data_IF_317063715143
#
_entry.id   IF_317063715143
#
_cell.length_a   1.000
_cell.length_b   1.000
_cell.length_c   1.000
_cell.angle_alpha   90.00
_cell.angle_beta   90.00
_cell.angle_gamma   90.00
#
_symmetry.space_group_name_H-M   'P 1'
#
loop_
_entity.id
_entity.type
_entity.pdbx_description
1 polymer ?
#
# COMPACT_ATOMS: atom_id res chain seq x y z
N UNK A 1 57.94 -10.70 -12.44
CA UNK A 1 57.22 -11.89 -12.68
C UNK A 1 57.47 -11.72 -14.18
N UNK A 2 57.83 -12.47 -14.99
CA UNK A 2 58.13 -12.85 -16.76
C UNK A 2 56.49 -12.85 -17.64
N UNK A 3 56.67 -11.97 -18.36
CA UNK A 3 55.50 -12.15 -19.00
C UNK A 3 54.89 -13.85 -19.32
N UNK A 4 55.97 -14.87 -19.27
CA UNK A 4 55.54 -15.99 -19.36
C UNK A 4 54.83 -16.69 -17.92
N UNK A 5 55.15 -15.80 -16.61
CA UNK A 5 54.83 -16.10 -15.46
C UNK A 5 53.05 -15.52 -15.32
N UNK A 6 53.10 -15.18 -15.61
CA UNK A 6 51.74 -14.03 -15.64
C UNK A 6 50.18 -14.44 -16.40
N UNK A 7 50.74 -15.07 -17.70
CA UNK A 7 49.96 -16.10 -18.88
C UNK A 7 49.99 -17.30 -18.44
N UNK A 8 50.51 -18.04 -17.83
CA UNK A 8 50.47 -19.08 -17.12
C UNK A 8 49.68 -19.42 -15.72
N UNK A 9 50.19 -18.15 -14.90
CA UNK A 9 48.95 -17.84 -14.02
C UNK A 9 47.79 -17.69 -14.41
N UNK A 10 47.16 -16.87 -15.45
CA UNK A 10 45.79 -16.53 -15.85
C UNK A 10 45.14 -18.03 -16.46
N UNK A 11 46.07 -19.04 -17.12
CA UNK A 11 45.44 -20.26 -17.68
C UNK A 11 45.06 -20.69 -16.90
N UNK A 12 45.57 -21.15 -15.55
CA UNK A 12 45.42 -21.75 -14.45
C UNK A 12 43.90 -21.49 -13.75
N UNK A 13 44.34 -20.40 -13.48
CA UNK A 13 42.83 -19.53 -13.14
C UNK A 13 41.92 -19.30 -13.87
N UNK A 14 41.55 -19.66 -15.01
CA UNK A 14 40.66 -20.04 -16.16
C UNK A 14 40.23 -21.78 -16.35
N UNK A 15 40.60 -22.50 -15.93
CA UNK A 15 41.10 -23.64 -16.04
C UNK A 15 40.06 -23.64 -15.11
N UNK A 16 40.67 -23.28 -13.27
CA UNK A 16 40.00 -23.47 -12.11
C UNK A 16 38.34 -23.57 -12.31
N UNK A 17 37.79 -22.13 -13.09
CA UNK A 17 36.56 -21.63 -13.01
C UNK A 17 35.71 -22.24 -14.20
N UNK A 18 35.73 -23.39 -14.92
CA UNK A 18 35.15 -23.86 -15.24
C UNK A 18 34.59 -22.98 -16.65
N UNK A 19 35.06 -21.90 -17.32
CA UNK A 19 34.50 -20.95 -18.05
C UNK A 19 35.03 -21.21 -19.67
N UNK A 20 34.03 -20.68 -20.72
CA UNK A 20 34.00 -21.50 -21.63
C UNK A 20 34.87 -21.25 -22.75
N UNK A 21 34.91 -21.73 -23.59
CA UNK A 21 36.29 -22.19 -24.87
C UNK A 21 36.53 -21.05 -25.81
N UNK A 22 36.03 -19.59 -25.42
CA UNK A 22 36.02 -18.43 -25.90
C UNK A 22 37.24 -17.56 -24.92
N UNK A 23 37.08 -18.13 -22.96
CA UNK A 23 37.98 -17.34 -22.51
C UNK A 23 39.41 -17.92 -22.88
N UNK A 24 39.73 -18.98 -23.06
CA UNK A 24 41.01 -19.44 -23.34
C UNK A 24 41.66 -18.78 -24.64
N UNK A 25 40.67 -18.65 -25.97
CA UNK A 25 40.93 -18.02 -26.66
C UNK A 25 41.75 -16.65 -26.55
N UNK A 26 41.31 -15.70 -26.21
CA UNK A 26 41.59 -14.33 -25.44
C UNK A 26 42.42 -14.32 -24.70
N UNK A 27 42.70 -15.92 -23.61
CA UNK A 27 44.25 -15.50 -22.99
C UNK A 27 45.36 -15.72 -23.97
N UNK A 28 45.32 -16.37 -25.08
CA UNK A 28 46.45 -16.96 -25.89
C UNK A 28 46.23 -15.54 -26.71
N UNK A 29 45.14 -14.36 -26.89
CA UNK A 29 45.55 -13.27 -27.77
C UNK A 29 46.44 -12.39 -26.92
N UNK A 30 46.03 -12.07 -25.86
CA UNK A 30 47.06 -10.95 -24.77
C UNK A 30 48.47 -10.80 -25.14
N UNK A 31 49.30 -11.78 -24.97
CA UNK A 31 51.11 -12.37 -25.25
C UNK A 31 51.21 -11.11 -26.15
N UNK A 32 50.57 -11.39 -27.13
CA UNK A 32 51.57 -11.26 -28.87
C UNK A 32 50.58 -9.74 -28.95
N UNK A 33 49.83 -8.91 -28.47
CA UNK A 33 49.83 -7.97 -28.60
C UNK A 33 50.12 -6.25 -28.16
N UNK A 34 50.87 -6.00 -28.83
CA UNK A 34 52.00 -4.53 -28.51
C UNK A 34 51.06 -3.65 -27.61
N UNK A 35 52.37 -3.26 -26.87
CA UNK A 35 51.63 -2.13 -25.90
C UNK A 35 50.49 -0.72 -26.22
N UNK A 36 51.03 -0.68 -27.42
CA UNK A 36 50.27 0.20 -28.32
C UNK A 36 48.97 -0.20 -28.98
N UNK A 37 48.96 -1.35 -29.09
CA UNK A 37 47.46 -2.39 -29.15
C UNK A 37 46.45 -2.22 -28.06
N UNK A 38 46.83 -2.66 -27.24
CA UNK A 38 45.97 -2.91 -25.64
C UNK A 38 45.47 -1.65 -25.41
N UNK A 39 46.87 -0.41 -25.18
CA UNK A 39 46.16 0.71 -25.46
C UNK A 39 44.93 1.65 -26.24
N UNK A 40 45.07 0.66 -27.21
CA UNK A 40 43.63 1.30 -28.69
C UNK A 40 42.38 0.51 -27.91
N UNK A 41 42.32 -0.88 -27.80
CA UNK A 41 41.55 -1.53 -27.49
C UNK A 41 40.79 -1.49 -25.88
N UNK A 42 41.88 -1.28 -24.78
CA UNK A 42 41.16 0.26 -23.87
C UNK A 42 40.67 1.28 -24.08
N UNK A 43 41.12 1.81 -24.82
CA UNK A 43 40.16 3.58 -25.44
C UNK A 43 39.21 3.11 -26.13
N UNK A 44 39.01 1.83 -26.99
CA UNK A 44 37.76 1.12 -27.83
C UNK A 44 36.63 0.51 -26.54
N UNK A 45 36.72 0.64 -26.00
CA UNK A 45 35.89 -0.01 -24.37
C UNK A 45 35.40 1.51 -24.25
N UNK A 46 33.92 1.61 -24.37
CA UNK A 46 33.18 2.68 -24.07
C UNK A 46 32.94 3.06 -22.81
N UNK A 47 33.96 3.57 -22.10
CA UNK A 47 33.97 3.94 -20.59
C UNK A 47 32.59 5.17 -20.73
N UNK A 48 31.66 4.90 -19.90
CA UNK A 48 30.54 5.46 -20.26
C UNK A 48 30.92 6.82 -19.83
N UNK A 49 30.45 7.68 -20.92
CA UNK A 49 31.38 9.42 -21.00
C UNK A 49 30.25 10.14 -20.37
N UNK A 50 29.36 10.01 -19.03
CA UNK A 50 28.80 10.21 -18.15
C UNK A 50 29.07 10.00 -16.83
N UNK A 51 30.08 10.90 -16.48
CA UNK A 51 29.64 11.02 -14.96
C UNK A 51 28.41 11.93 -14.63
N UNK A 52 27.23 10.93 -14.81
CA UNK A 52 26.24 11.36 -14.74
C UNK A 52 26.22 11.20 -13.01
N UNK A 53 26.28 11.84 -12.17
CA UNK A 53 26.14 12.36 -10.55
C UNK A 53 24.68 12.43 -10.60
N UNK A 54 23.93 11.93 -9.75
CA UNK A 54 22.57 11.36 -9.18
C UNK A 54 22.54 12.79 -8.78
N UNK A 55 21.03 13.63 -9.33
CA UNK A 55 20.27 14.78 -8.77
C UNK A 55 19.78 14.28 -7.55
N UNK A 56 19.41 15.47 -7.14
CA UNK A 56 19.23 15.24 -5.33
C UNK A 56 17.96 14.75 -5.23
N UNK A 57 17.52 14.67 -6.01
CA UNK A 57 15.77 14.60 -6.00
C UNK A 57 15.74 12.75 -6.96
N UNK A 58 17.07 12.74 -7.42
CA UNK A 58 17.14 11.17 -7.87
C UNK A 58 17.85 10.16 -6.23
N UNK A 59 18.45 10.81 -5.93
CA UNK A 59 19.23 10.70 -4.49
C UNK A 59 18.26 10.38 -3.57
N UNK A 60 17.22 10.95 -3.10
CA UNK A 60 16.32 11.08 -2.21
C UNK A 60 15.25 9.88 -2.39
N UNK A 61 15.16 9.83 -3.77
CA UNK A 61 14.05 8.63 -4.11
C UNK A 61 14.88 7.51 -4.15
N UNK A 62 16.10 7.15 -3.75
CA UNK A 62 16.99 6.33 -4.00
C UNK A 62 16.81 5.70 -2.42
N UNK A 63 16.91 6.72 -1.49
CA UNK A 63 17.30 6.54 0.08
C UNK A 63 15.88 5.81 0.30
N UNK A 64 14.51 6.59 0.03
CA UNK A 64 13.30 6.11 0.54
C UNK A 64 13.44 4.35 -0.32
N UNK A 65 13.59 4.57 -1.51
CA UNK A 65 13.35 3.20 -2.31
C UNK A 65 14.13 1.98 -1.22
N UNK A 66 15.41 2.50 -0.99
CA UNK A 66 16.65 1.70 -0.43
C UNK A 66 16.04 1.63 1.40
N UNK A 67 15.22 2.29 2.00
CA UNK A 67 14.92 2.44 3.52
C UNK A 67 16.43 3.06 4.09
N UNK A 68 17.25 3.93 3.40
CA UNK A 68 18.84 4.32 3.83
C UNK A 68 18.64 5.46 5.01
N UNK A 69 18.78 5.48 5.96
CA UNK A 69 18.98 6.14 7.03
C UNK A 69 19.92 7.22 6.29
N UNK A 70 19.96 8.20 7.32
CA UNK A 70 21.07 9.53 7.08
C UNK A 70 22.44 9.24 7.46
N UNK A 71 22.91 8.09 8.24
CA UNK A 71 24.35 7.48 8.67
C UNK A 71 24.48 6.94 7.81
N UNK A 72 23.77 6.05 6.84
CA UNK A 72 24.02 4.40 6.04
C UNK A 72 24.29 5.67 4.72
N UNK A 73 23.67 6.61 4.51
CA UNK A 73 23.85 7.10 3.32
C UNK A 73 25.35 7.89 3.36
N UNK A 74 24.99 8.66 4.20
CA UNK A 74 26.71 9.56 4.77
C UNK A 74 28.07 8.14 4.49
N UNK A 75 27.78 6.91 5.43
CA UNK A 75 28.81 6.06 5.06
C UNK A 75 28.49 5.44 3.86
N UNK A 76 27.70 5.04 2.42
CA UNK A 76 27.81 4.50 1.24
C UNK A 76 28.82 6.10 0.66
N UNK A 77 28.36 7.06 0.75
CA UNK A 77 28.85 8.16 0.10
C UNK A 77 30.52 8.03 0.38
N UNK A 78 30.76 8.16 1.41
CA UNK A 78 32.29 8.35 2.01
C UNK A 78 33.40 7.22 1.37
N UNK A 79 32.21 5.82 1.58
CA UNK A 79 33.25 4.30 0.39
C UNK A 79 33.22 4.74 -0.65
N UNK A 80 32.04 5.49 -1.42
CA UNK A 80 32.59 5.54 -2.95
C UNK A 80 33.20 6.69 -3.14
N UNK A 81 33.15 7.94 -2.35
CA UNK A 81 34.28 9.14 -2.34
C UNK A 81 36.06 8.61 -2.39
N UNK A 82 35.82 7.21 -1.58
CA UNK A 82 37.25 6.72 -1.31
C UNK A 82 37.52 6.24 -2.03
N UNK A 83 36.78 5.58 -3.44
CA UNK A 83 37.48 4.79 -4.36
C UNK A 83 37.54 5.52 -5.68
N UNK A 84 36.97 7.33 -5.46
CA UNK A 84 37.08 8.47 -6.61
C UNK A 84 36.20 8.19 -7.53
N UNK A 85 34.98 7.64 -6.69
CA UNK A 85 33.48 7.55 -7.26
C UNK A 85 32.49 8.87 -6.61
N UNK A 86 32.65 9.70 -7.45
CA UNK A 86 31.66 10.86 -6.96
C UNK A 86 30.18 11.22 -7.61
N UNK A 87 29.74 9.65 -7.27
CA UNK A 87 28.29 9.89 -7.87
C UNK A 87 27.08 10.70 -7.43
N UNK A 88 27.43 10.32 -5.76
CA UNK A 88 26.06 11.40 -5.00
C UNK A 88 26.41 12.22 -4.41
N UNK A 89 25.40 13.29 -4.35
CA UNK A 89 25.34 14.51 -3.50
C UNK A 89 25.94 14.58 -2.27
N UNK A 90 26.07 15.90 -1.63
CA UNK A 90 26.15 15.83 -0.73
C UNK A 90 25.20 15.62 0.65
N UNK A 91 24.91 15.49 1.89
CA UNK A 91 23.31 15.48 2.44
C UNK A 91 23.08 16.85 3.14
N UNK A 92 23.60 17.67 2.63
CA UNK A 92 23.37 19.03 3.08
C UNK A 92 22.38 19.82 1.75
N UNK A 93 23.12 19.23 0.09
CA UNK A 93 21.75 19.44 -0.85
C UNK A 93 20.73 18.80 -0.71
N UNK A 94 21.11 17.32 -0.16
CA UNK A 94 19.40 16.93 -0.03
C UNK A 94 18.68 17.35 0.93
N UNK A 95 19.37 17.64 1.99
CA UNK A 95 18.41 18.50 3.23
C UNK A 95 17.27 19.79 2.62
N UNK A 96 18.36 20.75 2.08
CA UNK A 96 17.78 21.75 1.25
C UNK A 96 16.44 21.33 0.26
N UNK A 97 16.75 20.21 -0.55
CA UNK A 97 16.08 19.92 -1.46
C UNK A 97 14.81 19.03 -0.82
N UNK A 98 15.22 18.37 0.23
CA UNK A 98 13.98 17.84 1.14
C UNK A 98 12.98 18.91 1.88
N UNK A 99 13.83 19.67 1.51
CA UNK A 99 12.88 21.44 2.51
C UNK A 99 12.05 22.44 1.75
N UNK A 100 12.78 21.98 0.15
CA UNK A 100 11.56 22.65 -0.56
C UNK A 100 10.60 21.50 -1.13
N UNK A 101 10.74 20.21 -1.00
CA UNK A 101 9.40 19.48 -1.46
C UNK A 101 8.66 19.10 -0.48
N UNK A 102 9.26 19.23 0.90
CA UNK A 102 8.49 19.10 2.36
C UNK A 102 7.19 20.15 2.58
N UNK A 103 5.81 19.54 2.80
CA UNK A 103 5.08 20.56 3.39
C UNK A 103 5.59 20.82 5.12
N UNK A 104 5.31 21.79 5.23
CA UNK A 104 5.70 22.35 6.65
C UNK A 104 4.51 21.99 7.58
N UNK A 105 4.42 20.72 8.40
CA UNK A 105 3.22 20.87 9.25
C UNK A 105 2.56 21.93 9.83
N UNK A 106 1.65 22.22 10.01
CA UNK A 106 0.54 23.48 10.26
C UNK A 106 0.74 23.76 11.73
N UNK A 107 0.65 22.37 12.86
CA UNK A 107 0.77 21.77 14.24
C UNK A 107 1.58 20.88 14.34
N UNK A 108 2.42 20.96 15.50
CA UNK A 108 3.16 20.27 15.62
C UNK A 108 3.18 19.94 17.37
N UNK A 109 2.97 18.90 17.64
CA UNK A 109 3.22 19.21 19.06
C UNK A 109 3.66 17.51 19.51
N UNK A 110 3.44 17.23 21.11
CA UNK A 110 4.68 15.80 21.45
C UNK A 110 3.39 14.96 21.53
N UNK A 111 1.79 15.07 20.65
CA UNK A 111 0.80 14.06 20.67
C UNK A 111 0.39 14.35 19.48
N UNK A 112 0.59 15.08 18.81
CA UNK A 112 0.04 15.23 16.98
C UNK A 112 0.88 15.65 16.06
N UNK A 113 0.47 15.87 14.74
CA UNK A 113 1.38 16.37 14.04
C UNK A 113 -0.18 16.46 12.92
N UNK A 114 -0.68 17.79 12.45
CA UNK A 114 -1.25 18.13 11.18
C UNK A 114 -0.77 18.88 9.95
N UNK A 115 -1.04 18.46 9.03
CA UNK A 115 -0.77 19.40 7.67
C UNK A 115 -2.13 20.15 7.21
N UNK A 116 -2.40 21.43 6.93
CA UNK A 116 -3.37 22.14 6.55
C UNK A 116 -3.83 21.46 5.14
N UNK A 117 -4.67 21.19 5.07
CA UNK A 117 -5.43 20.44 3.52
C UNK A 117 -5.44 21.03 2.29
N UNK A 118 -5.81 21.90 2.27
CA UNK A 118 -5.30 22.85 1.28
C UNK A 118 -4.01 22.82 0.44
N UNK A 119 -3.33 23.00 1.49
CA UNK A 119 -1.67 22.82 1.42
C UNK A 119 -1.32 21.45 1.03
N UNK A 120 -1.61 21.06 1.40
CA UNK A 120 -1.30 19.03 0.93
C UNK A 120 -2.01 19.07 -0.06
N UNK A 121 -3.21 19.51 -0.98
CA UNK A 121 -3.49 19.39 -1.78
C UNK A 121 -2.84 19.74 -2.95
N UNK A 122 -2.77 21.16 -2.69
CA UNK A 122 -2.16 21.85 -3.94
C UNK A 122 -1.03 21.42 -4.22
N UNK A 123 0.08 21.31 -3.47
CA UNK A 123 1.62 20.64 -3.42
C UNK A 123 1.52 19.16 -4.04
N UNK A 124 0.34 18.16 -3.85
CA UNK A 124 0.05 17.03 -4.45
C UNK A 124 -0.80 17.76 -6.04
N UNK A 125 -1.31 18.06 -6.48
CA UNK A 125 -1.42 18.77 -7.84
C UNK A 125 -0.43 18.88 -8.27
N UNK A 126 0.33 20.27 -8.02
CA UNK A 126 1.30 20.84 -8.23
C UNK A 126 2.29 19.34 -8.95
N UNK A 127 2.94 18.50 -7.84
CA UNK A 127 3.70 17.73 -7.67
C UNK A 127 3.49 16.69 -9.06
N UNK A 128 1.60 16.42 -9.00
CA UNK A 128 1.21 15.13 -10.53
C UNK A 128 1.83 16.14 -11.41
N UNK A 129 1.28 17.73 -11.67
CA UNK A 129 1.26 18.17 -12.98
C UNK A 129 2.70 18.25 -13.32
N UNK A 130 3.67 17.92 -12.44
CA UNK A 130 4.78 18.02 -12.60
C UNK A 130 5.50 16.83 -13.63
N UNK A 131 4.81 15.54 -13.48
CA UNK A 131 4.79 14.40 -14.02
C UNK A 131 4.32 14.38 -15.23
N UNK A 132 3.36 15.50 -15.92
CA UNK A 132 2.41 15.30 -16.44
C UNK A 132 3.14 15.78 -18.22
N UNK A 133 3.21 15.67 -19.78
CA UNK A 133 3.69 15.61 -20.69
C UNK A 133 3.61 16.79 -21.24
N UNK A 134 4.45 18.08 -21.70
CA UNK A 134 3.93 18.74 -22.41
C UNK A 134 2.62 18.95 -23.15
N UNK A 135 2.25 17.78 -24.04
CA UNK A 135 0.82 17.64 -24.77
C UNK A 135 -0.30 17.83 -24.07
N UNK A 136 0.12 16.79 -22.60
CA UNK A 136 -1.29 17.30 -21.79
C UNK A 136 -1.09 18.28 -21.29
N UNK A 137 -0.56 18.97 -21.13
CA UNK A 137 -0.85 20.25 -20.47
C UNK A 137 -0.67 21.22 -21.21
N UNK A 138 -0.46 21.02 -23.00
CA UNK A 138 -1.27 21.91 -23.73
C UNK A 138 -3.06 21.69 -23.96
N UNK A 139 -2.98 20.26 -23.69
CA UNK A 139 -4.70 19.98 -23.91
C UNK A 139 -5.56 20.61 -22.43
N UNK A 140 -4.83 20.74 -21.44
CA UNK A 140 -5.69 21.36 -20.27
C UNK A 140 -5.23 23.06 -20.07
N UNK A 141 -4.57 23.36 -20.99
CA UNK A 141 -4.47 24.61 -20.65
C UNK A 141 -5.61 25.43 -20.99
N UNK A 142 -5.77 26.89 -19.52
CA UNK A 142 -7.05 27.22 -20.26
C UNK A 142 -8.11 26.16 -19.40
N UNK A 143 -8.24 25.61 -19.05
CA UNK A 143 -9.30 24.59 -18.81
C UNK A 143 -9.64 24.08 -17.39
N UNK A 144 -10.99 24.23 -16.90
CA UNK A 144 -10.95 23.66 -15.39
C UNK A 144 -10.83 22.29 -15.26
N UNK A 145 -9.96 21.60 -14.70
CA UNK A 145 -10.01 20.33 -14.23
C UNK A 145 -10.01 20.07 -12.40
N UNK A 146 -10.22 18.52 -12.50
CA UNK A 146 -10.42 18.39 -10.76
C UNK A 146 -9.62 17.10 -10.57
N UNK A 147 -9.01 17.51 -9.38
CA UNK A 147 -8.20 16.14 -8.95
C UNK A 147 -9.09 15.42 -7.79
N UNK A 148 -9.65 14.05 -8.12
CA UNK A 148 -10.29 13.11 -7.35
C UNK A 148 -9.82 12.83 -6.60
N UNK A 149 -9.53 12.70 -5.29
CA UNK A 149 -8.45 11.48 -4.38
C UNK A 149 -9.80 10.66 -3.55
N UNK A 150 -9.34 10.02 -2.58
CA UNK A 150 -10.03 9.19 -1.40
C UNK A 150 -9.06 9.49 0.01
N UNK A 151 -10.19 9.39 0.70
CA UNK A 151 -9.48 9.68 2.43
C UNK A 151 -9.73 8.88 2.80
N UNK A 152 -9.37 8.71 4.55
CA UNK A 152 -9.99 8.48 5.68
C UNK A 152 -8.72 7.70 6.60
N UNK A 153 -9.57 7.59 7.64
CA UNK A 153 -8.84 7.85 9.07
C UNK A 153 -8.44 5.60 9.90
N UNK A 154 -7.81 5.51 10.31
CA UNK A 154 -7.35 4.35 11.02
C UNK A 154 -7.11 4.25 11.98
N UNK A 155 -6.65 3.23 12.77
CA UNK A 155 -6.23 3.18 14.34
C UNK A 155 -5.21 2.09 14.61
N UNK A 156 -3.98 2.13 14.91
CA UNK A 156 -3.02 1.47 15.37
C UNK A 156 -3.22 1.63 16.83
N UNK A 157 -3.37 0.37 17.81
CA UNK A 157 -2.64 -0.20 18.86
C UNK A 157 -1.51 -0.56 18.61
N UNK A 158 -0.75 -0.42 20.76
CA UNK A 158 0.09 -1.60 20.71
C UNK A 158 1.48 -1.31 20.29
N UNK A 159 1.86 0.44 20.38
CA UNK A 159 2.92 0.54 19.89
C UNK A 159 3.65 0.71 21.22
N UNK A 160 4.96 0.63 20.86
CA UNK A 160 5.83 1.08 21.89
C UNK A 160 6.04 2.32 22.91
N UNK A 161 5.85 1.93 24.41
CA UNK A 161 5.99 3.34 25.21
C UNK A 161 7.60 3.80 24.93
N UNK A 162 7.45 4.86 24.47
CA UNK A 162 8.70 6.27 24.88
C UNK A 162 9.15 5.85 25.89
N UNK A 163 10.29 5.96 26.65
CA UNK A 163 10.50 6.54 27.89
C UNK A 163 11.27 7.82 28.44
N UNK A 164 10.06 8.67 28.16
CA UNK A 164 10.45 10.56 28.12
C UNK A 164 9.06 10.87 29.05
N UNK A 165 9.63 12.11 29.22
CA UNK A 165 9.10 12.42 30.64
C UNK A 165 7.72 13.92 29.95
N UNK A 166 6.43 12.65 29.70
CA UNK A 166 5.15 13.47 28.96
C UNK A 166 4.24 12.56 29.36
N UNK A 167 2.80 12.97 29.55
CA UNK A 167 2.05 12.91 30.06
C UNK A 167 1.11 11.83 29.07
N UNK A 168 1.70 11.99 27.79
CA UNK A 168 0.74 11.48 26.58
C UNK A 168 0.45 9.91 26.63
N UNK A 169 -0.45 9.14 26.39
CA UNK A 169 0.01 8.21 25.89
C UNK A 169 0.26 7.31 24.39
N UNK A 170 1.64 6.81 24.45
CA UNK A 170 1.79 6.88 23.10
C UNK A 170 1.50 5.60 22.59
N UNK A 171 0.55 4.44 23.17
CA UNK A 171 0.19 3.55 22.44
C UNK A 171 -0.58 3.15 21.36
N UNK A 172 -1.27 4.07 21.42
CA UNK A 172 -2.48 4.03 20.54
C UNK A 172 -1.83 5.57 19.60
N UNK A 173 -2.30 4.92 18.06
CA UNK A 173 -2.03 5.86 16.93
C UNK A 173 -3.33 6.15 16.21
N UNK A 174 -3.69 7.38 15.93
CA UNK A 174 -5.31 7.54 14.91
C UNK A 174 -4.72 8.69 14.01
N UNK A 175 -4.68 8.12 13.03
CA UNK A 175 -4.41 8.29 11.69
C UNK A 175 -5.66 8.78 10.80
N UNK A 176 -5.31 9.87 9.84
CA UNK A 176 -5.90 10.45 8.70
C UNK A 176 -4.78 10.40 7.48
N UNK A 177 -5.21 10.18 5.81
CA UNK A 177 -4.53 9.81 5.07
C UNK A 177 -5.40 10.08 3.87
N UNK A 178 -4.81 10.78 2.98
CA UNK A 178 -5.50 11.11 1.64
C UNK A 178 -4.70 10.31 0.48
N UNK A 179 -5.53 9.72 -0.65
CA UNK A 179 -4.87 9.63 -2.00
C UNK A 179 -5.28 10.08 -3.14
N UNK A 180 -4.64 10.63 -4.05
CA UNK A 180 -4.83 10.85 -5.15
C UNK A 180 -5.10 10.18 -5.86
N UNK A 181 -6.39 9.94 -6.53
CA UNK A 181 -6.86 8.57 -7.78
C UNK A 181 -6.75 8.98 -8.95
N UNK A 182 -6.82 10.05 -9.84
CA UNK A 182 -6.74 11.00 -11.13
C UNK A 182 -7.19 12.40 -11.21
N UNK A 183 -7.04 12.88 -12.16
CA UNK A 183 -7.15 14.41 -12.46
C UNK A 183 -7.68 13.91 -14.21
N UNK A 184 -9.01 14.56 -14.05
CA UNK A 184 -9.92 15.06 -15.27
C UNK A 184 -10.36 16.28 -15.72
N UNK A 185 -10.78 16.59 -16.59
CA UNK A 185 -10.90 17.95 -17.40
C UNK A 185 -12.43 18.30 -16.58
N UNK A 186 -12.98 19.33 -16.06
CA UNK A 186 -14.34 19.72 -15.52
C UNK A 186 -15.68 19.52 -16.27
N UNK A 187 -15.70 19.51 -18.02
CA UNK A 187 -16.08 19.26 -18.40
C UNK A 187 -17.55 17.91 -19.01
N UNK A 188 -17.00 16.85 -18.33
CA UNK A 188 -17.69 15.97 -18.10
C UNK A 188 -18.43 15.70 -17.06
N UNK A 189 -19.81 16.66 -17.02
CA UNK A 189 -20.95 16.74 -16.50
C UNK A 189 -21.81 15.33 -16.28
N UNK A 190 -21.38 14.70 -17.23
CA UNK A 190 -22.35 13.45 -17.37
C UNK A 190 -22.02 12.38 -16.48
N UNK A 191 -22.61 12.07 -15.72
CA UNK A 191 -22.53 10.75 -14.94
C UNK A 191 -22.71 9.64 -15.45
N UNK A 192 -23.11 9.56 -16.37
CA UNK A 192 -23.69 7.98 -17.16
C UNK A 192 -22.59 8.17 -18.92
N UNK A 193 -21.67 9.15 -18.90
CA UNK A 193 -20.52 8.87 -20.10
C UNK A 193 -19.55 7.59 -19.27
N UNK A 194 -18.80 6.85 -20.05
CA UNK A 194 -18.27 5.70 -19.83
C UNK A 194 -16.66 6.24 -20.45
N UNK A 195 -16.49 7.50 -21.27
CA UNK A 195 -15.53 8.09 -21.91
C UNK A 195 -15.29 9.49 -21.00
N UNK A 196 -14.16 8.80 -20.11
CA UNK A 196 -13.75 9.99 -19.12
C UNK A 196 -12.33 10.70 -19.76
N UNK A 197 -12.26 11.63 -20.11
CA UNK A 197 -10.97 12.46 -20.52
C UNK A 197 -9.89 12.40 -19.24
N UNK A 198 -9.40 11.40 -18.68
CA UNK A 198 -8.88 11.44 -17.49
C UNK A 198 -6.92 11.84 -17.82
N UNK A 199 -6.90 12.81 -17.85
CA UNK A 199 -5.41 13.42 -18.23
C UNK A 199 -4.22 12.79 -17.26
N UNK A 200 -4.68 12.67 -16.08
CA UNK A 200 -3.71 11.55 -14.67
C UNK A 200 -4.53 10.66 -14.08
N UNK A 201 -3.62 9.34 -13.74
CA UNK A 201 -4.42 7.91 -13.57
C UNK A 201 -3.17 7.88 -12.62
N UNK A 202 -3.73 7.31 -11.21
CA UNK A 202 -2.77 6.78 -10.57
C UNK A 202 -3.05 4.96 -10.91
N UNK A 203 -1.86 4.84 -11.03
CA UNK A 203 -1.86 3.35 -11.43
C UNK A 203 -1.61 2.35 -10.46
N UNK A 204 -1.20 2.62 -8.87
CA UNK A 204 -1.63 1.94 -7.85
C UNK A 204 -1.98 2.34 -6.75
N UNK A 205 -3.48 2.83 -6.96
CA UNK A 205 -3.93 3.94 -5.94
C UNK A 205 -4.37 3.27 -4.63
N UNK A 206 -3.77 1.94 -4.14
CA UNK A 206 -3.36 0.92 -2.97
C UNK A 206 -2.10 1.16 -2.05
N UNK A 207 -1.30 1.39 -2.89
CA UNK A 207 0.54 1.81 -2.71
C UNK A 207 0.63 2.76 -1.56
N UNK A 208 1.31 2.29 -0.45
CA UNK A 208 1.39 2.96 0.42
C UNK A 208 2.22 4.34 0.10
N UNK A 209 3.07 4.43 -1.03
CA UNK A 209 3.84 5.78 -1.53
C UNK A 209 3.09 6.52 -2.29
N UNK A 210 1.67 6.75 -2.15
CA UNK A 210 0.57 7.26 -2.65
C UNK A 210 -0.58 8.09 -1.58
N UNK A 211 0.08 7.14 -0.08
CA UNK A 211 -0.32 7.63 0.74
C UNK A 211 -0.55 9.15 1.65
N UNK A 212 -0.77 10.19 1.35
CA UNK A 212 -0.38 11.58 1.58
C UNK A 212 -0.87 11.47 3.44
N UNK A 213 -0.16 11.90 4.04
CA UNK A 213 -0.64 11.84 5.90
C UNK A 213 -1.30 12.97 5.75
N UNK A 214 -2.39 13.36 6.27
CA UNK A 214 -3.31 14.60 6.87
C UNK A 214 -3.28 14.80 8.02
N UNK A 215 -2.97 13.90 9.13
CA UNK A 215 -2.74 13.75 10.49
C UNK A 215 -2.50 12.81 10.82
N UNK A 216 -1.67 12.83 11.90
CA UNK A 216 -1.65 12.10 13.00
C UNK A 216 -2.11 11.93 14.66
N UNK A 217 -2.37 11.67 15.63
CA UNK A 217 -2.58 11.78 16.98
C UNK A 217 -2.56 10.44 17.80
N UNK A 218 -1.50 10.69 19.09
CA UNK A 218 -1.54 9.86 20.05
C UNK A 218 -2.71 9.82 21.11
N UNK A 219 -3.69 9.01 20.17
CA UNK A 219 -5.18 8.60 20.96
C UNK A 219 -5.89 7.20 20.11
N UNK A 220 -6.59 6.72 21.20
CA UNK A 220 -7.35 5.36 20.98
C UNK A 220 -8.14 5.82 19.33
N UNK A 221 -8.23 5.48 18.90
CA UNK A 221 -9.81 5.02 17.80
C UNK A 221 -10.67 4.94 18.68
N UNK A 222 -11.70 5.92 18.83
CA UNK A 222 -12.92 5.68 18.96
C UNK A 222 -14.33 6.11 18.67
N UNK A 223 -15.26 6.18 18.62
CA UNK A 223 -16.57 6.60 18.19
C UNK A 223 -16.60 8.62 18.24
N UNK A 224 -15.71 8.96 19.16
CA UNK A 224 -16.05 10.31 19.46
C UNK A 224 -14.94 11.46 18.67
N UNK A 225 -13.73 10.57 18.87
CA UNK A 225 -12.27 10.82 18.05
C UNK A 225 -12.27 10.73 16.32
N UNK A 226 -13.33 9.70 15.79
CA UNK A 226 -13.34 9.46 14.78
C UNK A 226 -14.67 10.37 14.05
N UNK A 227 -15.58 10.35 14.85
CA UNK A 227 -16.80 11.52 14.64
C UNK A 227 -16.09 13.13 14.42
N UNK A 228 -15.41 13.35 15.46
CA UNK A 228 -14.91 14.98 15.75
C UNK A 228 -13.54 15.00 13.99
N UNK A 229 -12.85 13.94 14.00
CA UNK A 229 -12.00 14.03 13.08
C UNK A 229 -12.64 14.04 11.32
N UNK A 230 -13.65 13.43 11.29
CA UNK A 230 -14.69 13.27 10.24
C UNK A 230 -15.29 14.94 9.74
N UNK A 231 -15.87 14.87 11.02
CA UNK A 231 -16.60 16.61 11.01
C UNK A 231 -15.69 17.72 10.72
N UNK A 232 -14.30 18.23 11.59
CA UNK A 232 -13.44 18.86 11.34
C UNK A 232 -13.22 18.54 9.56
N UNK A 233 -12.36 17.75 8.97
CA UNK A 233 -11.90 17.53 7.87
C UNK A 233 -13.36 17.87 6.52
N UNK A 234 -14.59 16.98 7.04
CA UNK A 234 -15.65 17.15 5.44
C UNK A 234 -15.67 18.49 5.70
N UNK A 235 -15.47 19.29 7.16
CA UNK A 235 -16.23 21.32 7.06
C UNK A 235 -14.59 21.97 6.24
N UNK A 236 -13.75 21.31 6.80
CA UNK A 236 -12.31 21.50 5.69
C UNK A 236 -12.62 21.81 4.08
N UNK A 237 -13.16 20.63 3.70
CA UNK A 237 -13.53 20.04 2.05
C UNK A 237 -14.57 21.49 1.95
N UNK A 238 -15.81 21.60 2.60
CA UNK A 238 -16.71 22.47 2.02
C UNK A 238 -16.22 23.95 1.91
N UNK A 239 -15.25 24.43 3.00
CA UNK A 239 -14.41 25.87 2.61
C UNK A 239 -13.04 25.61 1.10
N UNK A 240 -13.47 24.47 0.37
CA UNK A 240 -12.05 24.61 -0.23
C UNK A 240 -12.12 25.11 -1.92
N UNK A 241 -11.37 25.91 -2.22
CA UNK A 241 -11.40 26.43 -3.09
C UNK A 241 -10.80 26.05 -4.11
N UNK A 242 -10.90 26.39 -5.44
CA UNK A 242 -10.14 25.80 -6.42
C UNK A 242 -8.89 26.87 -6.58
N UNK A 243 -7.47 26.08 -6.86
CA UNK A 243 -6.52 26.85 -6.89
C UNK A 243 -6.01 26.63 -8.32
N UNK A 244 -5.54 27.60 -9.05
CA UNK A 244 -4.73 28.28 -9.84
C UNK A 244 -3.45 27.49 -9.82
N UNK A 245 -2.73 26.61 -11.07
CA UNK A 245 -2.00 26.09 -11.34
C UNK A 245 -1.57 26.59 -12.39
N UNK A 246 0.23 27.07 -12.58
CA UNK A 246 0.84 27.83 -13.65
C UNK A 246 2.05 26.97 -13.88
N UNK A 247 2.12 26.23 -14.81
CA UNK A 247 3.68 25.85 -15.02
C UNK A 247 4.23 26.21 -16.53
N UNK A 248 5.21 26.74 -16.49
CA UNK A 248 5.99 27.24 -17.77
C UNK A 248 5.12 28.11 -18.61
N UNK A 249 4.23 28.06 -19.57
CA UNK A 249 3.15 28.79 -20.21
C UNK A 249 1.84 28.37 -20.19
N UNK A 250 1.38 27.36 -19.14
CA UNK A 250 0.69 26.79 -19.46
C UNK A 250 -0.38 26.90 -18.29
N UNK A 251 -1.54 27.80 -18.11
CA UNK A 251 -2.38 27.66 -16.52
C UNK A 251 -3.92 27.07 -16.49
N UNK A 252 -4.22 26.69 -15.46
CA UNK A 252 -5.64 25.81 -15.76
C UNK A 252 -6.06 25.93 -14.08
N UNK A 253 -7.50 26.04 -14.03
CA UNK A 253 -7.62 25.91 -12.73
C UNK A 253 -8.17 24.27 -11.80
N UNK A 254 -7.85 24.36 -10.97
CA UNK A 254 -7.96 22.71 -10.17
C UNK A 254 -9.02 22.91 -9.49
N UNK A 255 -10.22 22.64 -9.05
CA UNK A 255 -11.36 21.90 -8.00
C UNK A 255 -10.71 20.48 -8.14
N UNK A 256 -11.11 20.27 -6.60
CA UNK A 256 -10.89 18.79 -5.65
C UNK A 256 -11.91 18.33 -5.29
N UNK A 257 -12.00 16.91 -5.34
CA UNK A 257 -13.21 16.34 -5.21
C UNK A 257 -12.66 14.89 -4.37
N UNK A 258 -13.28 14.89 -3.05
CA UNK A 258 -12.75 14.08 -2.35
C UNK A 258 -13.74 13.03 -1.46
N UNK A 259 -13.31 11.87 -1.70
CA UNK A 259 -14.67 10.88 -0.93
C UNK A 259 -13.91 10.12 0.21
N UNK A 260 -14.97 9.82 1.32
CA UNK A 260 -14.26 9.39 2.36
C UNK A 260 -14.50 7.60 1.94
N UNK A 261 -13.60 7.26 1.53
CA UNK A 261 -13.97 5.55 1.31
C UNK A 261 -12.54 4.94 1.53
N UNK A 262 -11.69 5.49 1.80
CA UNK A 262 -10.63 4.21 2.93
C UNK A 262 -10.75 4.48 4.40
N UNK A 263 -12.49 3.99 4.53
CA UNK A 263 -12.82 3.60 5.97
C UNK A 263 -12.94 2.29 6.00
N UNK A 264 -12.96 1.43 7.20
CA UNK A 264 -13.29 0.05 7.30
C UNK A 264 -14.93 -0.11 7.97
N UNK A 265 -15.40 -1.16 7.97
CA UNK A 265 -16.93 -1.36 8.06
C UNK A 265 -16.93 -0.40 9.71
N UNK A 266 -16.44 -0.69 10.36
CA UNK A 266 -16.31 -0.08 11.94
C UNK A 266 -16.23 1.45 11.80
N UNK A 267 -15.70 1.96 11.52
CA UNK A 267 -15.65 3.54 11.50
C UNK A 267 -17.16 4.03 10.59
N UNK A 268 -17.37 3.26 9.75
CA UNK A 268 -18.30 3.24 8.46
C UNK A 268 -19.54 3.52 9.33
N UNK A 269 -19.76 2.13 10.17
CA UNK A 269 -20.65 1.74 11.94
C UNK A 269 -20.91 3.35 12.31
N UNK A 270 -19.54 3.61 12.68
CA UNK A 270 -19.71 4.88 14.05
C UNK A 270 -20.43 6.12 12.75
N UNK A 271 -20.09 6.40 11.94
CA UNK A 271 -20.73 7.63 11.27
C UNK A 271 -22.23 7.49 10.60
N UNK A 272 -22.63 6.48 10.59
CA UNK A 272 -23.98 5.86 10.22
C UNK A 272 -24.92 5.97 12.05
N UNK A 273 -23.97 5.81 12.68
CA UNK A 273 -25.20 5.72 14.03
C UNK A 273 -25.55 3.95 14.64
N UNK A 274 -24.68 3.49 13.59
CA UNK A 274 -25.25 1.85 13.17
C UNK A 274 -24.13 1.19 14.66
N UNK A 275 -25.31 1.28 15.81
CA UNK A 275 -24.16 0.40 16.98
C UNK A 275 -23.96 -0.60 17.27
N UNK A 276 -24.30 -1.59 16.00
CA UNK A 276 -23.75 -3.01 16.25
C UNK A 276 -23.25 -3.38 14.84
N UNK A 277 -21.80 -4.11 15.04
CA UNK A 277 -21.22 -4.46 13.99
C UNK A 277 -21.71 -5.75 13.19
N UNK A 278 -23.01 -6.13 13.27
CA UNK A 278 -23.71 -7.49 13.07
C UNK A 278 -25.03 -6.79 12.11
N UNK A 279 -24.84 -5.23 11.47
CA UNK A 279 -25.95 -5.02 10.84
C UNK A 279 -25.85 -4.83 9.47
N UNK A 280 -26.29 -4.69 8.46
CA UNK A 280 -25.68 -3.77 7.28
C UNK A 280 -25.69 -2.31 7.20
N UNK A 281 -24.92 -1.85 6.87
CA UNK A 281 -24.45 -0.31 7.18
C UNK A 281 -25.50 -0.02 6.07
N UNK A 282 -26.20 -0.52 4.89
CA UNK A 282 -26.60 0.07 3.87
C UNK A 282 -28.33 -0.14 4.37
N UNK A 283 -28.84 -1.16 4.89
CA UNK A 283 -30.11 -1.73 4.55
C UNK A 283 -30.55 -1.18 5.98
N UNK A 284 -29.40 -0.89 7.47
CA UNK A 284 -29.95 -1.41 8.47
C UNK A 284 -30.38 -2.92 8.92
N UNK A 285 -30.33 -4.33 8.28
CA UNK A 285 -30.81 -5.12 8.09
C UNK A 285 -30.24 -6.24 9.26
N UNK A 286 -30.47 -6.97 10.07
CA UNK A 286 -29.88 -7.58 10.58
C UNK A 286 -29.79 -9.03 9.97
N UNK A 287 -29.00 -10.23 10.11
CA UNK A 287 -28.54 -11.66 9.27
C UNK A 287 -29.75 -11.87 9.28
N UNK A 288 -30.79 -11.72 10.41
CA UNK A 288 -32.09 -12.52 10.46
C UNK A 288 -33.27 -12.10 9.49
N UNK A 289 -32.96 -10.99 9.02
CA UNK A 289 -33.75 -10.36 8.23
C UNK A 289 -33.61 -10.31 6.82
N UNK A 290 -32.39 -11.04 5.80
CA UNK A 290 -32.40 -11.55 4.71
C UNK A 290 -32.75 -12.77 4.53
N UNK A 291 -33.40 -13.30 5.10
CA UNK A 291 -34.11 -14.65 4.55
C UNK A 291 -35.46 -14.24 4.14
N UNK A 292 -36.09 -13.23 3.71
CA UNK A 292 -37.10 -12.87 3.10
C UNK A 292 -36.80 -12.20 1.70
N UNK A 293 -37.94 -12.29 0.76
CA UNK A 293 -37.86 -11.43 0.09
C UNK A 293 -37.67 -10.19 -0.34
N UNK A 294 -36.62 -9.33 -1.02
CA UNK A 294 -35.80 -8.02 -1.07
C UNK A 294 -36.60 -7.00 -1.01
N UNK A 295 -37.85 -6.91 -1.22
CA UNK A 295 -39.19 -5.86 -2.08
C UNK A 295 -39.02 -4.76 -1.38
N UNK A 296 -38.54 -4.71 0.21
CA UNK A 296 -38.74 -3.32 1.17
C UNK A 296 -37.09 -2.86 1.24
N UNK A 297 -36.35 -3.14 0.77
CA UNK A 297 -35.05 -2.28 1.13
C UNK A 297 -34.93 -0.72 1.22
N UNK A 298 -34.90 -0.31 2.36
CA UNK A 298 -35.16 0.71 2.95
C UNK A 298 -33.51 0.67 2.92
N UNK A 299 -32.87 1.71 1.68
CA UNK A 299 -31.56 1.79 1.22
C UNK A 299 -30.74 3.46 2.11
N UNK A 300 -30.04 3.19 3.15
CA UNK A 300 -29.33 4.54 3.41
C UNK A 300 -28.52 5.27 2.41
N UNK A 301 -28.70 6.08 1.75
CA UNK A 301 -28.21 6.42 0.75
C UNK A 301 -26.55 8.01 0.97
N UNK A 302 -26.20 8.04 2.51
CA UNK A 302 -25.69 8.29 2.72
C UNK A 302 -24.36 7.73 3.03
N UNK A 303 -24.34 6.21 3.68
CA UNK A 303 -24.09 5.21 3.54
C UNK A 303 -23.15 4.76 2.54
N UNK A 304 -24.07 4.82 1.33
CA UNK A 304 -23.66 4.32 -0.04
C UNK A 304 -22.28 5.59 -0.55
N UNK A 305 -22.13 7.00 0.26
CA UNK A 305 -21.03 7.50 0.07
C UNK A 305 -19.50 7.16 0.43
N UNK A 306 -19.81 5.86 1.76
CA UNK A 306 -18.50 5.56 2.10
C UNK A 306 -17.84 4.09 1.26
N UNK A 307 -18.76 3.86 0.11
CA UNK A 307 -18.60 2.39 -0.58
C UNK A 307 -18.21 1.93 0.58
N UNK A 308 -17.32 0.47 -0.56
CA UNK A 308 -17.44 -1.00 0.13
C UNK A 308 -15.67 -1.33 0.14
N UNK A 309 -15.71 -1.93 1.21
CA UNK A 309 -14.19 -2.08 1.97
C UNK A 309 -14.07 -3.94 1.11
N UNK A 310 -12.81 -3.47 -0.02
CA UNK A 310 -12.85 -4.48 -0.79
C UNK A 310 -12.19 -5.91 -0.07
N UNK A 311 -11.59 -5.29 0.71
CA UNK A 311 -10.06 -5.94 1.79
C UNK A 311 -10.63 -6.58 2.52
N UNK A 312 -11.59 -5.45 3.40
CA UNK A 312 -12.40 -6.24 4.80
C UNK A 312 -13.52 -7.65 4.20
N UNK A 313 -14.51 -7.52 2.90
CA UNK A 313 -14.87 -8.13 2.28
C UNK A 313 -14.82 -9.58 2.15
N UNK A 314 -13.58 -9.39 1.88
CA UNK A 314 -12.55 -10.62 1.30
C UNK A 314 -12.39 -11.61 2.93
N UNK A 315 -11.94 -10.75 3.84
CA UNK A 315 -11.50 -11.03 5.39
C UNK A 315 -13.22 -11.97 5.67
N UNK A 316 -14.03 -11.04 5.82
CA UNK A 316 -15.30 -11.64 6.16
C UNK A 316 -15.74 -13.29 5.81
N UNK A 317 -15.63 -12.83 4.53
CA UNK A 317 -16.11 -14.15 3.65
C UNK A 317 -15.17 -15.10 3.93
N UNK A 318 -13.86 -15.09 4.27
CA UNK A 318 -12.78 -16.34 4.89
C UNK A 318 -13.32 -16.28 6.16
N UNK A 319 -13.51 -15.67 6.68
CA UNK A 319 -14.31 -15.88 8.70
C UNK A 319 -15.58 -16.65 8.26
N UNK A 320 -16.05 -15.91 7.58
CA UNK A 320 -17.48 -16.79 7.37
C UNK A 320 -17.35 -18.33 6.74
N UNK A 321 -16.43 -18.63 5.90
CA UNK A 321 -16.26 -20.25 4.95
C UNK A 321 -16.07 -20.85 6.81
N UNK A 322 -14.75 -20.48 6.97
CA UNK A 322 -14.12 -21.03 8.26
C UNK A 322 -15.19 -21.32 9.48
N UNK A 323 -15.84 -20.71 9.85
CA UNK A 323 -17.39 -20.86 10.37
C UNK A 323 -18.19 -21.75 10.27
N UNK A 324 -18.59 -21.84 8.98
CA UNK A 324 -19.39 -22.53 8.26
C UNK A 324 -18.70 -23.78 8.43
N UNK A 325 -17.49 -24.30 8.23
CA UNK A 325 -16.89 -25.37 8.18
C UNK A 325 -16.66 -26.12 9.27
N UNK A 326 -16.19 -25.46 10.69
CA UNK A 326 -16.06 -25.89 11.52
C UNK A 326 -18.05 -26.39 12.14
N UNK A 327 -18.90 -25.76 12.27
CA UNK A 327 -20.12 -26.23 12.09
C UNK A 327 -20.80 -27.21 11.20
N UNK A 328 -19.93 -27.55 9.85
CA UNK A 328 -20.87 -28.52 9.10
C UNK A 328 -20.88 -30.17 9.45
N UNK A 329 -19.62 -30.34 9.98
CA UNK A 329 -20.31 -31.51 11.01
C UNK A 329 -21.32 -31.56 12.04
N UNK A 330 -21.33 -30.77 12.54
CA UNK A 330 -22.83 -30.79 13.15
C UNK A 330 -23.95 -30.54 12.73
N UNK A 331 -24.08 -29.48 11.62
CA UNK A 331 -25.00 -29.88 10.89
C UNK A 331 -25.36 -31.04 9.87
N UNK A 332 -24.68 -31.98 9.59
CA UNK A 332 -24.88 -33.12 9.16
C UNK A 332 -24.95 -34.61 9.98
N UNK A 333 -25.25 -34.21 11.50
CA UNK A 333 -25.32 -35.26 12.41
C UNK A 333 -26.91 -35.34 12.17
N UNK A 334 -27.69 -36.79 12.95
CA UNK A 334 -28.85 -37.22 12.56
C UNK A 334 -29.61 -35.96 14.03
N UNK A 335 -30.68 -35.54 13.50
CA UNK A 335 -31.46 -34.78 14.22
C UNK A 335 -31.65 -35.10 15.97
N UNK A 336 -31.88 -36.34 16.29
CA UNK A 336 -31.83 -36.73 17.52
C UNK A 336 -30.65 -36.67 18.38
N UNK A 337 -29.64 -37.16 17.79
CA UNK A 337 -27.86 -37.00 18.50
C UNK A 337 -27.63 -35.55 18.67
N UNK A 338 -28.11 -34.76 17.80
CA UNK A 338 -28.08 -32.93 17.67
C UNK A 338 -29.07 -32.55 18.88
N UNK A 339 -29.92 -33.07 19.01
CA UNK A 339 -30.83 -32.74 20.61
C UNK A 339 -30.39 -33.12 21.88
N UNK A 340 -29.85 -34.17 21.69
CA UNK A 340 -29.04 -34.86 22.92
C UNK A 340 -27.35 -33.75 23.55
N UNK A 341 -27.06 -33.49 22.50
CA UNK A 341 -25.61 -32.94 23.01
C UNK A 341 -25.87 -31.65 23.63
N UNK A 342 -25.24 -31.14 24.67
CA UNK A 342 -24.97 -30.52 25.64
C UNK A 342 -24.04 -29.32 25.06
N UNK A 343 -24.82 -27.93 25.30
CA UNK A 343 -23.67 -26.89 25.54
C UNK A 343 -22.10 -27.10 25.08
N UNK A 344 -21.21 -28.02 25.98
CA UNK A 344 -20.32 -27.92 26.43
C UNK A 344 -19.70 -28.85 25.17
N UNK A 345 -20.01 -30.10 25.13
CA UNK A 345 -19.70 -31.09 24.47
C UNK A 345 -19.93 -30.36 22.67
N UNK A 346 -20.73 -29.65 21.84
CA UNK A 346 -20.76 -28.93 20.73
C UNK A 346 -19.95 -28.03 21.03
N UNK A 347 -19.38 -27.35 21.80
CA UNK A 347 -18.01 -26.46 21.80
C UNK A 347 -17.13 -27.46 21.70
N UNK A 348 -16.68 -28.69 22.40
CA UNK A 348 -15.65 -29.28 22.51
C UNK A 348 -15.49 -30.11 20.97
N UNK A 349 -16.61 -30.37 20.05
CA UNK A 349 -16.67 -30.80 18.81
C UNK A 349 -16.17 -29.25 17.90
N UNK A 350 -16.62 -28.60 18.01
CA UNK A 350 -15.93 -27.26 17.40
C UNK A 350 -14.82 -27.12 17.09
N UNK A 351 -14.03 -26.80 18.46
CA UNK A 351 -13.05 -26.81 18.87
C UNK A 351 -12.00 -27.75 18.16
N UNK A 352 -12.09 -29.91 18.34
CA UNK A 352 -11.90 -29.98 17.49
C UNK A 352 -11.07 -30.26 16.43
N UNK A 353 -12.70 -29.69 15.41
CA UNK A 353 -12.63 -29.59 14.19
C UNK A 353 -11.94 -28.58 13.68
N UNK A 354 -12.16 -27.29 14.09
CA UNK A 354 -11.04 -25.95 14.24
C UNK A 354 -9.86 -26.31 13.74
N UNK A 355 -9.21 -27.18 14.92
CA UNK A 355 -7.94 -27.12 15.23
C UNK A 355 -7.40 -28.50 14.05
N UNK A 356 -8.48 -29.70 13.82
CA UNK A 356 -8.18 -30.49 12.79
C UNK A 356 -8.36 -29.55 11.60
N UNK A 357 -9.13 -28.78 10.62
CA UNK A 357 -9.08 -27.27 9.82
C UNK A 357 -7.90 -26.86 9.69
N UNK A 358 -7.41 -26.45 10.58
CA UNK A 358 -5.89 -25.61 10.73
C UNK A 358 -4.99 -26.14 10.52
N UNK A 359 -4.64 -27.52 11.21
CA UNK A 359 -3.79 -28.35 10.66
C UNK A 359 -3.80 -28.56 9.19
N UNK A 360 -4.91 -28.80 8.40
CA UNK A 360 -4.73 -29.65 7.56
C UNK A 360 -4.48 -27.88 6.03
N UNK A 361 -5.05 -26.81 6.40
CA UNK A 361 -4.61 -25.82 5.91
C UNK A 361 -3.07 -25.30 6.17
N UNK A 362 -2.27 -26.02 7.30
CA UNK A 362 -0.89 -25.43 7.57
C UNK A 362 -0.16 -26.42 6.92
N UNK A 363 -0.52 -27.67 6.50
CA UNK A 363 -0.13 -28.87 5.89
C UNK A 363 -0.06 -29.04 4.57
N UNK A 364 -1.31 -28.57 4.09
CA UNK A 364 -1.59 -28.83 2.32
C UNK A 364 -1.49 -27.38 1.73
N UNK A 365 -1.50 -26.43 2.40
CA UNK A 365 -1.28 -24.94 1.59
C UNK A 365 -0.33 -24.37 2.38
N UNK A 366 0.16 -24.58 3.48
CA UNK A 366 1.03 -23.72 4.23
C UNK A 366 0.51 -22.30 5.33
N UNK A 367 -0.75 -22.42 4.93
CA UNK A 367 -1.36 -21.25 5.49
C UNK A 367 -2.26 -21.46 7.10
N UNK A 368 -1.69 -20.59 7.93
CA UNK A 368 -2.01 -20.46 9.39
C UNK A 368 -3.16 -20.11 9.52
N UNK A 369 -4.33 -20.04 9.18
CA UNK A 369 -5.73 -19.60 9.70
C UNK A 369 -6.45 -20.13 11.09
N UNK A 370 -6.91 -18.47 11.31
CA UNK A 370 -7.86 -18.52 12.41
C UNK A 370 -7.47 -18.72 13.84
N UNK A 371 -5.96 -18.49 13.71
CA UNK A 371 -5.02 -18.28 15.10
C UNK A 371 -4.78 -16.81 15.77
N UNK A 372 -5.72 -16.83 17.08
CA UNK A 372 -5.32 -15.82 17.82
C UNK A 372 -3.82 -15.05 17.73
N UNK A 373 -3.80 -13.86 17.44
CA UNK A 373 -2.35 -12.89 17.42
C UNK A 373 -2.58 -12.31 18.85
N UNK A 374 -0.98 -12.17 19.49
CA UNK A 374 -0.97 -11.38 20.58
C UNK A 374 -1.64 -9.65 20.34
N UNK A 375 -2.08 -9.15 21.40
CA UNK A 375 -2.76 -8.22 21.57
C UNK A 375 -3.99 -7.56 20.79
N UNK A 376 -4.00 -8.41 19.64
CA UNK A 376 -5.03 -7.64 18.88
C UNK A 376 -5.26 -8.65 17.55
N UNK A 377 -6.52 -9.13 17.26
CA UNK A 377 -7.03 -9.94 15.93
C UNK A 377 -6.81 -11.09 15.41
N UNK A 378 -6.75 -11.85 14.55
CA UNK A 378 -6.24 -13.32 14.33
C UNK A 378 -5.53 -13.56 12.79
N UNK A 379 -4.95 -14.37 12.87
CA UNK A 379 -3.89 -14.83 11.56
C UNK A 379 -4.78 -14.58 10.36
N UNK A 380 -6.04 -14.23 10.19
CA UNK A 380 -6.85 -13.99 9.29
C UNK A 380 -6.98 -12.82 8.61
N UNK A 381 -5.87 -12.16 7.79
CA UNK A 381 -5.08 -10.95 7.52
C UNK A 381 -5.74 -11.37 5.96
N UNK A 382 -5.37 -10.30 5.49
CA UNK A 382 -5.51 -9.70 3.54
C UNK A 382 -4.61 -10.76 2.68
N UNK A 383 -3.94 -10.97 3.53
CA UNK A 383 -2.44 -12.05 2.68
C UNK A 383 -2.67 -13.60 2.98
N UNK A 384 -3.78 -13.70 3.86
CA UNK A 384 -4.26 -15.13 4.08
C UNK A 384 -5.60 -15.37 3.80
N UNK A 385 -6.33 -14.51 3.33
CA UNK A 385 -7.27 -14.62 2.52
C UNK A 385 -7.22 -14.24 1.12
N UNK A 386 -6.10 -14.21 0.32
CA UNK A 386 -6.05 -14.03 -0.37
C UNK A 386 -5.22 -15.32 -1.32
N UNK A 387 -4.49 -15.72 -0.09
CA UNK A 387 -3.93 -17.14 -0.19
C UNK A 387 -5.31 -18.23 -0.42
N UNK A 388 -6.20 -18.35 0.79
CA UNK A 388 -7.39 -19.04 0.53
C UNK A 388 -8.34 -18.98 -1.17
N UNK A 389 -8.54 -17.68 -1.40
CA UNK A 389 -9.48 -17.77 -2.57
C UNK A 389 -8.48 -17.73 -3.98
N UNK A 390 -7.13 -17.68 -3.70
CA UNK A 390 -6.43 -17.57 -4.65
C UNK A 390 -6.43 -19.50 -5.27
N UNK A 391 -5.87 -20.16 -4.41
CA UNK A 391 -6.13 -21.96 -4.08
C UNK A 391 -7.31 -22.09 -3.97
N UNK A 392 -8.31 -22.71 -5.04
CA UNK A 392 -9.24 -22.53 -4.87
C UNK A 392 -9.64 -23.72 -5.14
N UNK A 393 -9.30 -24.60 -6.17
CA UNK A 393 -8.68 -26.15 -5.63
C UNK A 393 -8.38 -26.90 -4.84
N UNK A 394 -7.21 -26.62 -3.66
CA UNK A 394 -6.73 -26.76 -2.90
C UNK A 394 -7.72 -26.87 -1.51
N UNK A 395 -8.54 -24.94 -1.89
CA UNK A 395 -9.31 -25.34 -0.78
C UNK A 395 -10.80 -25.80 -0.58
N UNK A 396 -10.99 -26.06 -1.96
CA UNK A 396 -12.18 -27.16 -1.99
C UNK A 396 -12.14 -28.38 -1.79
N UNK A 397 -10.64 -28.95 -1.99
CA UNK A 397 -10.05 -30.20 -1.36
C UNK A 397 -10.46 -30.54 -0.05
N UNK A 398 -9.96 -29.08 0.43
CA UNK A 398 -10.00 -29.54 1.84
C UNK A 398 -11.22 -29.64 2.52
N UNK A 399 -11.98 -28.44 1.68
CA UNK A 399 -12.99 -28.04 2.90
C UNK A 399 -14.65 -28.79 2.09
N UNK A 400 -14.79 -29.41 1.55
CA UNK A 400 -15.28 -30.09 0.44
C UNK A 400 -16.63 -29.60 0.16
N UNK A 401 -16.47 -27.65 0.16
CA UNK A 401 -17.18 -26.81 -0.26
C UNK A 401 -17.25 -26.40 -2.07
N UNK A 402 -18.20 -26.30 -2.69
CA UNK A 402 -18.48 -26.22 -3.50
C UNK A 402 -17.56 -25.45 -4.55
N UNK A 403 -16.31 -25.97 -5.41
CA UNK A 403 -15.47 -25.14 -6.09
C UNK A 403 -15.90 -23.77 -6.89
N UNK A 404 -17.57 -23.67 -7.06
CA UNK A 404 -17.95 -22.91 -7.74
C UNK A 404 -18.25 -21.56 -6.75
N UNK A 405 -18.69 -21.72 -5.68
CA UNK A 405 -18.91 -21.00 -4.14
C UNK A 405 -17.58 -20.13 -4.27
N UNK A 406 -16.61 -20.51 -4.19
CA UNK A 406 -15.38 -20.42 -3.75
C UNK A 406 -14.75 -19.31 -4.88
N UNK A 407 -15.08 -19.86 -6.65
CA UNK A 407 -14.16 -19.14 -7.25
C UNK A 407 -15.18 -18.19 -7.71
N UNK A 408 -16.63 -17.93 -7.68
CA UNK A 408 -17.02 -16.87 -7.88
C UNK A 408 -17.31 -15.70 -6.68
N UNK A 409 -15.96 -15.79 -5.51
CA UNK A 409 -16.05 -14.42 -4.60
C UNK A 409 -14.61 -14.17 -4.71
N UNK A 410 -14.88 -12.83 -4.33
CA UNK A 410 -13.79 -11.58 -4.85
C UNK A 410 -12.78 -12.21 -4.72
#
# INVERSE_FOLDING_TARGET
MSTVDVTDTFKEMVKKDGRPKYALKSANVLPSVSPKCLRRIVKSIPTPKSESSFTCEETIALMLQLGLSRDSYIILRKALSSKGINALPSYGDLQETKQNILLSPTVVTNSKATVSLSVLLENTAVRIVLTLSAQTLKEVNQCNVQLICKWGCDGLSTLLEYKQASTTDYRSVFMASLVPLRIRKHADTDYASTSFNDIWINSTPGSKNFCRPLCFEFTKESTINTQYLVQRTETEFKNLESVTIEIMEYIFQMGFNIKLTMIDGKVSNTLTGISLTRRCGISGKKKSDFKGSSKDLLINWESLEFGISPLHARIRFLEHFLHLLYDLKYHRMPTDSNKSLNKQESKEMRAKEKNSIQYVFKSGSGLNIDKPLFGFGSTNDGNTARGFFMDSETTTEITRIVEILVQKLP
#
